data_IF_402224782129
#
_entry.id   IF_402224782129
#
_cell.length_a   1.000
_cell.length_b   1.000
_cell.length_c   1.000
_cell.angle_alpha   90.00
_cell.angle_beta   90.00
_cell.angle_gamma   90.00
#
_symmetry.space_group_name_H-M   'P 1'
#
loop_
_entity.id
_entity.type
_entity.pdbx_description
1 polymer ?
#
# COMPACT_ATOMS: atom_id res chain seq x y z
N UNK A 1 -16.45 82.17 11.69
CA UNK A 1 -14.99 81.49 11.20
C UNK A 1 -15.12 80.17 12.27
N UNK A 2 -15.56 78.92 11.54
CA UNK A 2 -14.68 78.01 10.52
C UNK A 2 -13.54 77.35 11.08
N UNK A 3 -13.49 76.31 11.61
CA UNK A 3 -13.73 75.28 11.22
C UNK A 3 -13.39 73.98 11.57
N UNK A 4 -14.53 72.89 11.50
CA UNK A 4 -14.22 71.19 11.63
C UNK A 4 -12.80 70.82 11.54
N UNK A 5 -12.63 69.71 12.52
CA UNK A 5 -11.91 68.24 12.20
C UNK A 5 -12.12 67.48 13.27
N UNK A 6 -12.67 66.11 13.26
CA UNK A 6 -12.40 65.07 13.97
C UNK A 6 -11.41 64.23 13.97
N UNK A 7 -10.90 63.44 14.77
CA UNK A 7 -11.92 62.95 15.63
C UNK A 7 -11.33 61.20 16.12
N UNK A 8 -12.09 60.13 16.67
CA UNK A 8 -11.40 58.99 17.00
C UNK A 8 -10.74 58.77 18.25
N UNK A 9 -11.73 58.26 19.42
CA UNK A 9 -11.39 56.80 19.96
C UNK A 9 -10.04 57.07 21.33
N UNK A 10 -10.66 56.36 22.06
CA UNK A 10 -10.09 55.48 23.29
C UNK A 10 -9.35 55.61 23.88
N UNK A 11 -9.89 54.96 24.91
CA UNK A 11 -9.45 53.71 26.29
C UNK A 11 -9.57 54.15 27.83
N UNK A 12 -10.80 53.72 28.23
CA UNK A 12 -11.02 53.56 29.53
C UNK A 12 -10.17 52.33 30.20
N UNK A 13 -9.48 52.56 31.40
CA UNK A 13 -9.65 51.21 32.05
C UNK A 13 -10.16 50.93 32.72
N UNK A 14 -11.13 49.94 32.69
CA UNK A 14 -11.92 48.96 33.77
C UNK A 14 -11.62 47.61 34.38
N UNK A 15 -11.37 47.45 35.13
CA UNK A 15 -12.64 46.33 36.09
C UNK A 15 -11.52 44.03 35.86
N UNK A 16 -10.80 44.35 36.71
CA UNK A 16 -10.62 43.05 37.35
C UNK A 16 -11.95 42.29 37.27
N UNK A 17 -12.54 41.29 36.18
CA UNK A 17 -13.20 39.93 36.91
C UNK A 17 -12.43 38.60 35.74
N UNK A 18 -11.83 37.48 36.81
CA UNK A 18 -11.38 36.81 36.35
C UNK A 18 -12.45 35.31 36.36
N UNK A 19 -13.60 35.44 35.62
CA UNK A 19 -14.30 35.12 35.27
C UNK A 19 -13.91 33.92 34.06
N UNK A 20 -13.73 32.56 34.86
CA UNK A 20 -13.40 31.14 34.37
C UNK A 20 -13.88 31.37 33.29
N UNK A 21 -13.62 31.00 31.83
CA UNK A 21 -14.10 30.98 30.63
C UNK A 21 -14.25 29.33 30.60
N UNK A 22 -15.81 29.03 30.49
CA UNK A 22 -16.25 27.64 30.36
C UNK A 22 -15.66 26.39 29.61
N UNK A 23 -14.37 26.16 29.25
CA UNK A 23 -13.81 25.04 28.63
C UNK A 23 -15.04 24.13 27.98
N UNK A 24 -15.48 24.81 26.71
CA UNK A 24 -16.42 23.79 26.39
C UNK A 24 -16.07 22.47 25.77
N UNK A 25 -16.77 21.43 26.46
CA UNK A 25 -16.42 20.01 26.66
C UNK A 25 -16.61 19.98 25.06
N UNK A 26 -15.74 19.45 24.09
CA UNK A 26 -15.43 19.27 22.96
C UNK A 26 -16.31 17.54 22.78
N UNK A 27 -17.43 18.12 22.94
CA UNK A 27 -18.27 16.39 22.41
C UNK A 27 -18.24 15.57 21.49
N UNK A 28 -17.06 15.57 20.39
CA UNK A 28 -16.33 15.31 19.64
C UNK A 28 -15.73 13.86 19.40
N UNK A 29 -15.15 13.46 21.01
CA UNK A 29 -14.43 12.36 21.38
C UNK A 29 -15.69 11.45 21.23
N UNK A 30 -15.95 10.23 20.93
CA UNK A 30 -16.43 9.12 20.83
C UNK A 30 -15.72 8.82 22.38
N UNK A 31 -16.87 8.83 23.66
CA UNK A 31 -16.82 7.72 25.32
C UNK A 31 -16.51 6.98 24.38
N UNK A 32 -15.20 6.11 24.85
CA UNK A 32 -15.29 4.68 24.55
C UNK A 32 -15.46 4.19 26.30
N UNK A 33 -16.65 4.25 26.94
CA UNK A 33 -17.16 3.69 28.02
C UNK A 33 -17.98 2.64 27.38
N UNK A 34 -16.85 1.02 27.23
CA UNK A 34 -17.53 -0.05 27.69
C UNK A 34 -16.68 -0.76 28.60
N UNK A 35 -16.42 -0.34 29.74
CA UNK A 35 -16.01 -1.59 30.40
C UNK A 35 -16.40 -2.52 30.38
N UNK A 36 -16.26 -3.74 28.89
CA UNK A 36 -16.58 -4.52 29.23
C UNK A 36 -15.97 -5.45 30.36
N UNK A 37 -16.65 -6.04 31.58
CA UNK A 37 -16.83 -6.71 32.72
C UNK A 37 -16.64 -8.31 32.01
N UNK A 38 -16.20 -8.36 30.75
CA UNK A 38 -15.60 -9.82 30.12
C UNK A 38 -14.58 -10.42 31.08
N UNK A 39 -14.12 -11.65 31.34
CA UNK A 39 -13.07 -12.39 31.50
C UNK A 39 -12.25 -11.97 30.25
N UNK A 40 -10.92 -11.39 30.70
CA UNK A 40 -9.77 -11.25 29.51
C UNK A 40 -9.12 -12.58 29.40
N UNK A 41 -9.99 -13.39 28.29
CA UNK A 41 -9.72 -14.39 27.91
C UNK A 41 -8.30 -14.54 26.98
N UNK A 42 -6.92 -14.25 27.43
CA UNK A 42 -5.99 -14.16 26.94
C UNK A 42 -5.85 -14.82 25.32
N UNK A 43 -6.38 -13.97 24.22
CA UNK A 43 -6.21 -14.59 22.94
C UNK A 43 -4.94 -15.10 22.31
N UNK A 44 -4.05 -14.62 23.36
CA UNK A 44 -2.80 -14.70 22.68
C UNK A 44 -2.28 -16.18 22.99
N UNK A 45 -2.47 -16.34 24.08
CA UNK A 45 -2.22 -18.32 24.62
C UNK A 45 -2.82 -19.30 23.55
N UNK A 46 -4.15 -18.60 23.21
CA UNK A 46 -4.73 -19.62 23.02
C UNK A 46 -4.59 -19.41 21.18
N UNK A 47 -4.04 -18.34 20.90
CA UNK A 47 -3.41 -18.07 19.23
C UNK A 47 -2.20 -19.17 18.80
N UNK A 48 -1.51 -19.26 19.92
CA UNK A 48 0.24 -20.22 20.07
C UNK A 48 -0.61 -21.41 20.38
N UNK A 49 -1.34 -21.87 21.14
CA UNK A 49 -1.67 -23.48 21.02
C UNK A 49 -2.45 -23.91 19.38
N UNK A 50 -3.29 -22.87 19.31
CA UNK A 50 -4.06 -22.74 18.04
C UNK A 50 -3.05 -23.16 16.93
N UNK A 51 -2.39 -22.54 16.72
CA UNK A 51 -0.86 -22.60 15.44
C UNK A 51 0.08 -23.91 15.87
N UNK A 52 0.15 -24.45 17.10
CA UNK A 52 0.59 -25.84 17.24
C UNK A 52 -0.39 -26.98 16.90
N UNK A 53 -1.51 -26.92 17.47
CA UNK A 53 -2.68 -27.75 16.92
C UNK A 53 -2.84 -28.13 15.35
N UNK A 54 -2.93 -26.76 14.87
CA UNK A 54 -2.87 -26.35 13.60
C UNK A 54 -1.74 -27.32 12.48
N UNK A 55 -0.09 -27.11 13.05
CA UNK A 55 0.57 -27.56 12.24
C UNK A 55 0.87 -29.24 12.68
N UNK A 56 -0.26 -29.38 14.02
CA UNK A 56 0.11 -31.26 14.19
C UNK A 56 -1.03 -31.62 13.69
N UNK A 57 -2.03 -31.11 13.46
CA UNK A 57 -3.26 -31.94 12.39
C UNK A 57 -2.71 -31.76 11.41
N UNK A 58 -2.09 -30.58 10.59
CA UNK A 58 -1.68 -30.47 9.29
C UNK A 58 -0.79 -31.52 8.63
N UNK A 59 0.13 -32.39 9.76
CA UNK A 59 1.39 -33.20 9.25
C UNK A 59 0.66 -34.89 9.62
N UNK A 60 0.46 -35.76 8.88
CA UNK A 60 0.94 -37.01 8.64
C UNK A 60 1.41 -37.67 9.58
N UNK A 61 2.01 -37.30 10.65
CA UNK A 61 2.60 -37.57 12.02
C UNK A 61 1.51 -37.70 12.88
N UNK A 62 0.28 -37.36 12.91
CA UNK A 62 -0.87 -37.79 13.91
C UNK A 62 -1.56 -38.92 13.77
N UNK A 63 -1.70 -39.26 12.33
CA UNK A 63 -2.25 -40.54 12.09
C UNK A 63 -1.45 -41.91 12.60
N UNK A 64 0.09 -41.38 12.32
CA UNK A 64 0.98 -42.13 12.46
C UNK A 64 1.11 -42.51 14.14
N UNK A 65 1.03 -41.75 14.72
CA UNK A 65 0.55 -41.52 16.49
C UNK A 65 -0.38 -42.33 16.82
N UNK A 66 -1.53 -41.51 16.16
CA UNK A 66 -2.82 -42.68 16.47
C UNK A 66 -2.75 -43.74 16.53
N UNK A 67 -2.26 -44.07 15.31
CA UNK A 67 -2.49 -45.83 14.93
C UNK A 67 -1.18 -46.57 15.77
N UNK A 68 -0.39 -46.03 16.00
CA UNK A 68 0.82 -46.54 17.21
C UNK A 68 -0.34 -46.91 18.52
N UNK A 69 -0.50 -45.94 18.94
CA UNK A 69 -1.78 -45.94 20.24
C UNK A 69 -2.52 -46.92 19.98
N UNK A 70 -3.86 -47.26 19.16
CA UNK A 70 -4.78 -48.15 19.22
C UNK A 70 -3.68 -49.70 18.27
N UNK A 71 -2.88 -49.45 18.19
CA UNK A 71 -1.52 -50.88 18.23
C UNK A 71 -1.26 -51.08 19.30
N UNK A 72 -0.62 -50.34 20.35
CA UNK A 72 0.03 -50.43 21.52
C UNK A 72 -1.59 -50.87 22.15
N UNK A 73 -2.37 -50.38 22.48
CA UNK A 73 -3.79 -50.44 23.04
C UNK A 73 -3.83 -52.13 23.00
N UNK A 74 -4.23 -52.66 21.32
CA UNK A 74 -4.56 -53.87 21.48
C UNK A 74 -3.30 -54.46 21.47
N UNK A 75 -2.19 -54.39 21.59
CA UNK A 75 -1.18 -55.46 21.36
C UNK A 75 -1.15 -56.05 22.88
N UNK A 76 -1.47 -54.79 24.20
CA UNK A 76 -1.21 -54.86 25.48
C UNK A 76 -2.59 -55.85 25.75
N UNK A 77 -3.77 -55.43 25.41
CA UNK A 77 -4.74 -56.50 25.66
C UNK A 77 -5.07 -57.92 25.46
N UNK A 78 -4.54 -58.22 24.18
CA UNK A 78 -4.30 -59.54 23.55
C UNK A 78 -2.94 -60.18 24.93
N UNK A 79 -1.86 -59.56 24.69
CA UNK A 79 -0.53 -60.21 25.29
C UNK A 79 -0.93 -59.71 26.70
N UNK A 80 -1.40 -59.49 27.62
CA UNK A 80 -1.70 -59.33 29.37
C UNK A 80 -2.03 -60.94 29.04
N UNK A 81 -2.09 -61.33 30.26
CA UNK A 81 -2.64 -62.17 31.10
C UNK A 81 -3.80 -62.09 31.47
N UNK A 82 -4.66 -62.81 31.37
CA UNK A 82 -6.23 -62.74 31.82
C UNK A 82 -6.58 -62.15 32.90
N UNK A 83 -5.68 -62.06 34.28
CA UNK A 83 -6.19 -60.92 35.38
C UNK A 83 -5.40 -59.25 35.04
N UNK A 84 -4.77 -59.25 34.05
CA UNK A 84 -4.43 -57.70 33.50
C UNK A 84 -5.20 -57.44 32.63
N UNK A 85 -5.97 -58.07 31.51
CA UNK A 85 -7.02 -57.83 30.60
C UNK A 85 -7.71 -56.74 31.23
N UNK A 86 -7.91 -55.14 30.61
CA UNK A 86 -8.64 -54.75 30.99
C UNK A 86 -9.92 -53.85 29.88
N UNK A 87 -9.18 -54.45 28.49
CA UNK A 87 -10.37 -53.91 27.67
C UNK A 87 -10.09 -55.78 26.77
N UNK A 88 -10.77 -57.02 26.98
CA UNK A 88 -11.08 -58.00 26.40
C UNK A 88 -11.96 -58.10 24.71
N UNK A 89 -11.70 -58.47 23.81
CA UNK A 89 -12.47 -58.31 22.59
C UNK A 89 -14.13 -58.65 23.01
N UNK A 90 -14.91 -57.12 22.59
CA UNK A 90 -14.88 -56.46 21.29
C UNK A 90 -14.75 -55.31 21.55
N UNK A 91 -13.48 -55.02 22.76
CA UNK A 91 -12.54 -53.63 23.00
C UNK A 91 -13.86 -52.54 23.39
N UNK A 92 -14.45 -52.91 24.54
CA UNK A 92 -15.66 -51.44 24.57
C UNK A 92 -14.93 -50.04 25.15
N UNK A 93 -13.69 -50.00 26.08
CA UNK A 93 -13.07 -49.08 26.29
C UNK A 93 -12.59 -48.61 25.56
N UNK A 94 -11.69 -49.00 23.90
CA UNK A 94 -11.05 -48.66 23.18
C UNK A 94 -12.27 -47.71 22.05
N UNK A 95 -13.34 -48.52 22.28
CA UNK A 95 -14.35 -47.77 21.66
C UNK A 95 -15.34 -46.71 22.04
N UNK A 96 -15.14 -46.84 23.35
CA UNK A 96 -15.69 -45.59 23.90
C UNK A 96 -15.43 -44.62 24.29
N UNK A 97 -13.81 -44.43 24.14
CA UNK A 97 -12.41 -43.93 24.21
C UNK A 97 -12.61 -42.84 22.78
N UNK A 98 -12.62 -43.77 21.43
CA UNK A 98 -12.42 -43.27 19.75
C UNK A 98 -13.68 -42.52 20.21
N UNK A 99 -15.32 -42.79 20.65
CA UNK A 99 -16.29 -41.91 20.35
C UNK A 99 -16.39 -40.63 20.80
N UNK A 100 -15.97 -41.06 22.20
CA UNK A 100 -15.52 -39.66 23.13
C UNK A 100 -14.80 -38.88 22.40
N UNK A 101 -13.55 -39.22 21.86
CA UNK A 101 -12.92 -38.44 20.97
C UNK A 101 -13.68 -37.74 20.12
N UNK A 102 -14.13 -38.53 19.54
CA UNK A 102 -14.82 -37.71 18.06
C UNK A 102 -15.67 -36.55 18.37
N UNK A 103 -16.58 -37.02 19.31
CA UNK A 103 -17.39 -35.66 19.85
C UNK A 103 -16.85 -34.99 20.34
N UNK A 104 -15.45 -34.91 21.02
CA UNK A 104 -14.99 -33.81 21.56
C UNK A 104 -13.87 -32.54 20.78
N UNK A 105 -13.14 -33.88 19.59
CA UNK A 105 -13.15 -32.84 18.24
C UNK A 105 -13.59 -32.31 17.77
N UNK A 106 -15.00 -32.11 17.56
CA UNK A 106 -16.04 -31.13 16.55
C UNK A 106 -16.03 -29.94 16.86
N UNK A 107 -16.21 -29.66 18.35
CA UNK A 107 -16.11 -28.49 19.36
C UNK A 107 -15.05 -27.59 19.51
N UNK A 108 -13.66 -28.55 19.42
CA UNK A 108 -12.38 -28.16 19.42
C UNK A 108 -12.14 -27.48 17.93
N UNK A 109 -12.67 -28.41 17.08
CA UNK A 109 -12.22 -27.80 15.72
C UNK A 109 -12.81 -26.81 15.42
N UNK A 110 -14.18 -26.38 16.11
CA UNK A 110 -14.81 -25.33 15.78
C UNK A 110 -14.29 -23.80 16.08
N UNK A 111 -14.02 -24.25 17.53
CA UNK A 111 -13.38 -22.79 18.11
C UNK A 111 -12.00 -22.47 17.16
N UNK A 112 -11.23 -23.85 17.02
CA UNK A 112 -9.98 -23.21 16.01
C UNK A 112 -10.28 -22.79 14.91
N UNK A 113 -11.49 -23.05 14.10
CA UNK A 113 -11.67 -22.09 13.17
C UNK A 113 -12.75 -20.97 13.22
N UNK A 114 -13.13 -20.75 13.83
CA UNK A 114 -13.63 -19.39 14.16
C UNK A 114 -12.73 -18.20 14.06
N UNK A 115 -11.57 -18.51 15.27
CA UNK A 115 -10.45 -17.72 15.27
C UNK A 115 -9.49 -17.70 13.59
N UNK A 116 -9.33 -18.86 12.71
CA UNK A 116 -8.63 -18.70 11.54
C UNK A 116 -9.61 -17.83 10.78
N UNK A 117 -11.43 -17.58 10.79
CA UNK A 117 -12.17 -16.71 9.78
C UNK A 117 -12.25 -15.62 10.13
N UNK A 118 -11.74 -15.55 11.54
CA UNK A 118 -11.73 -13.69 11.60
C UNK A 118 -10.29 -13.18 10.91
N UNK A 119 -9.33 -13.86 10.87
CA UNK A 119 -7.92 -13.55 10.73
C UNK A 119 -7.73 -12.95 9.32
N UNK A 120 -8.64 -14.47 8.29
CA UNK A 120 -8.87 -14.20 7.14
C UNK A 120 -9.38 -13.38 6.85
N UNK A 121 -11.10 -13.16 7.31
CA UNK A 121 -11.80 -11.28 7.74
C UNK A 121 -10.56 -10.14 7.31
N UNK A 122 -10.21 -10.16 8.48
CA UNK A 122 -8.89 -8.88 8.62
C UNK A 122 -8.10 -9.01 7.16
N UNK A 123 -7.16 -9.96 7.21
CA UNK A 123 -6.61 -9.74 5.96
C UNK A 123 -7.57 -9.80 4.97
N UNK A 124 -8.70 -10.32 4.81
CA UNK A 124 -8.91 -9.69 3.46
C UNK A 124 -9.71 -8.36 3.08
N UNK A 125 -9.92 -7.61 4.42
CA UNK A 125 -10.59 -5.89 4.24
C UNK A 125 -9.12 -5.73 4.13
N UNK A 126 -8.05 -5.93 4.84
CA UNK A 126 -6.80 -5.36 4.06
C UNK A 126 -6.05 -4.98 2.88
N UNK A 127 -6.81 -5.97 2.11
CA UNK A 127 -5.87 -6.51 0.79
C UNK A 127 -7.47 -5.64 0.17
N UNK A 128 -8.67 -5.94 0.42
CA UNK A 128 -9.67 -5.21 -0.37
C UNK A 128 -8.61 -3.83 -0.68
N UNK A 129 -8.27 -2.61 0.67
CA UNK A 129 -8.00 -1.50 0.94
C UNK A 129 -7.10 -1.42 0.06
N UNK A 130 -5.91 -2.55 0.11
CA UNK A 130 -4.55 -1.95 -0.57
C UNK A 130 -4.83 -2.18 -2.11
N UNK A 131 -5.92 -3.03 -2.64
CA UNK A 131 -6.14 -3.01 -3.97
C UNK A 131 -7.34 -1.56 -4.52
N UNK A 132 -7.54 -1.01 -3.37
CA UNK A 132 -8.07 0.13 -4.09
C UNK A 132 -7.22 1.01 -3.82
N UNK A 133 -5.98 1.33 -2.76
CA UNK A 133 -4.59 2.48 -3.20
C UNK A 133 -4.11 2.43 -4.88
N UNK A 134 -3.82 0.71 -4.77
CA UNK A 134 -3.30 0.43 -5.95
C UNK A 134 -3.98 0.43 -7.45
N UNK A 135 -4.93 0.61 -7.35
CA UNK A 135 -6.25 0.78 -8.38
C UNK A 135 -6.04 2.45 -8.76
N UNK A 136 -5.57 3.61 -7.57
CA UNK A 136 -5.64 4.91 -7.34
C UNK A 136 -4.38 4.72 -7.91
N UNK A 137 -3.34 4.86 -7.42
CA UNK A 137 -2.01 4.77 -7.78
C UNK A 137 -1.72 4.72 -9.58
N UNK A 138 -2.54 3.43 -9.66
CA UNK A 138 -2.00 2.94 -11.43
C UNK A 138 -2.83 4.51 -11.88
N UNK A 139 -4.13 4.68 -11.60
CA UNK A 139 -4.87 6.21 -12.57
C UNK A 139 -3.84 7.07 -12.19
N UNK A 140 -3.41 7.47 -11.54
CA UNK A 140 -2.26 8.63 -11.10
C UNK A 140 -1.32 8.41 -11.94
N UNK A 141 -0.46 7.46 -11.66
CA UNK A 141 0.40 7.17 -12.74
C UNK A 141 0.06 7.08 -13.99
N UNK A 142 -0.80 6.69 -14.37
CA UNK A 142 -1.02 6.98 -16.07
C UNK A 142 -1.77 8.23 -16.14
N UNK A 143 -2.44 8.95 -15.45
CA UNK A 143 -2.33 10.32 -15.77
C UNK A 143 -1.61 11.42 -16.18
N UNK A 144 -0.21 11.12 -14.54
CA UNK A 144 1.18 11.51 -14.80
C UNK A 144 2.18 11.62 -15.99
N UNK A 145 1.55 10.35 -16.55
CA UNK A 145 2.07 9.32 -17.80
C UNK A 145 1.71 10.18 -19.10
N UNK A 146 0.42 10.13 -18.61
CA UNK A 146 -0.21 11.07 -19.87
C UNK A 146 0.00 12.84 -20.13
N UNK A 147 -0.13 13.41 -18.88
CA UNK A 147 0.35 14.58 -18.78
C UNK A 147 2.19 14.92 -19.54
N UNK A 148 2.94 13.71 -19.02
CA UNK A 148 4.39 13.97 -19.52
C UNK A 148 4.74 13.92 -21.11
N UNK A 149 3.30 13.15 -21.68
CA UNK A 149 3.71 12.70 -22.81
C UNK A 149 3.17 13.80 -23.27
N UNK A 150 2.01 14.33 -23.19
CA UNK A 150 1.60 15.63 -22.98
C UNK A 150 3.00 16.94 -23.37
N UNK A 151 3.33 17.32 -22.37
CA UNK A 151 4.67 18.35 -22.24
C UNK A 151 5.88 18.03 -23.20
N UNK A 152 6.06 16.55 -23.18
CA UNK A 152 7.08 16.35 -24.02
C UNK A 152 6.42 16.08 -25.19
N UNK A 153 5.62 15.94 -25.82
CA UNK A 153 5.00 15.86 -27.33
C UNK A 153 5.04 17.56 -27.75
N UNK A 154 4.57 18.46 -27.26
CA UNK A 154 4.88 20.25 -26.94
C UNK A 154 6.04 20.33 -27.17
N UNK A 155 7.43 20.36 -26.27
CA UNK A 155 8.73 20.44 -26.61
C UNK A 155 9.40 19.79 -27.50
N UNK A 156 9.29 18.56 -28.05
CA UNK A 156 10.51 17.72 -28.74
C UNK A 156 9.23 17.07 -29.65
N UNK A 157 8.73 17.40 -31.15
CA UNK A 157 8.59 16.22 -31.96
C UNK A 157 9.48 16.20 -33.25
N UNK A 158 9.20 17.63 -34.00
CA UNK A 158 9.74 17.98 -35.45
C UNK A 158 10.58 19.36 -35.25
N UNK A 159 9.54 20.50 -35.44
CA UNK A 159 9.85 21.70 -35.52
C UNK A 159 11.09 22.04 -34.78
N UNK A 160 10.81 22.00 -33.94
CA UNK A 160 12.11 22.35 -32.50
C UNK A 160 13.26 22.09 -32.77
N UNK A 161 13.44 20.37 -33.29
CA UNK A 161 14.39 20.35 -33.15
C UNK A 161 14.80 20.18 -34.56
N UNK A 162 14.04 20.22 -35.79
CA UNK A 162 14.81 20.63 -36.79
C UNK A 162 15.04 22.28 -37.04
N UNK A 163 14.71 23.15 -35.77
CA UNK A 163 15.03 24.68 -36.03
C UNK A 163 16.33 24.67 -35.49
N UNK A 164 16.49 24.24 -34.49
CA UNK A 164 17.66 23.95 -33.86
C UNK A 164 18.62 22.93 -34.16
N UNK A 165 18.54 22.04 -35.14
CA UNK A 165 19.62 21.61 -36.01
C UNK A 165 19.68 22.51 -37.28
N UNK A 166 18.65 23.41 -38.12
CA UNK A 166 19.16 24.01 -38.99
C UNK A 166 19.72 25.67 -38.45
N UNK A 167 19.84 25.94 -37.21
CA UNK A 167 20.50 26.99 -36.55
C UNK A 167 21.95 26.72 -35.97
N UNK A 168 22.57 25.46 -36.28
CA UNK A 168 23.36 25.08 -35.54
C UNK A 168 24.42 24.67 -36.91
N UNK A 169 23.15 24.07 -38.11
CA UNK A 169 24.37 23.93 -39.45
C UNK A 169 24.68 25.66 -39.99
N UNK A 170 23.66 26.52 -39.65
CA UNK A 170 23.74 27.38 -40.73
C UNK A 170 25.23 28.01 -39.70
N UNK A 171 25.16 28.14 -38.52
CA UNK A 171 26.11 28.30 -37.46
C UNK A 171 27.51 28.21 -38.11
N UNK A 172 27.81 26.96 -38.57
CA UNK A 172 29.03 26.03 -38.69
C UNK A 172 29.25 26.39 -40.90
N UNK A 173 28.16 26.84 -41.27
CA UNK A 173 28.24 27.53 -42.49
C UNK A 173 28.95 28.72 -42.44
N UNK A 174 28.47 29.23 -42.06
CA UNK A 174 28.55 30.86 -41.53
C UNK A 174 30.38 30.84 -40.92
N UNK A 175 30.78 30.05 -39.97
CA UNK A 175 32.01 29.97 -39.93
C UNK A 175 33.12 29.27 -41.05
N UNK A 176 32.53 28.62 -41.85
CA UNK A 176 33.49 28.41 -43.29
C UNK A 176 33.48 29.35 -44.26
N UNK A 177 32.15 29.73 -44.20
CA UNK A 177 32.05 30.94 -45.55
C UNK A 177 32.95 32.16 -45.26
N UNK A 178 33.36 32.42 -43.87
CA UNK A 178 33.81 33.90 -43.80
C UNK A 178 35.42 33.36 -43.47
N UNK A 179 35.88 32.54 -44.72
CA UNK A 179 37.28 32.30 -44.69
C UNK A 179 37.53 32.04 -46.21
N UNK A 180 36.35 32.47 -47.17
CA UNK A 180 37.32 32.54 -48.38
C UNK A 180 37.24 33.97 -48.73
N UNK A 181 38.51 34.35 -49.01
CA UNK A 181 38.78 35.64 -49.65
C UNK A 181 38.27 36.16 -51.09
N UNK A 182 37.44 37.15 -51.32
CA UNK A 182 36.79 37.66 -52.45
C UNK A 182 38.13 38.19 -53.28
N UNK A 183 38.13 37.71 -54.47
CA UNK A 183 39.34 38.50 -55.61
C UNK A 183 38.57 39.03 -56.33
N UNK A 184 38.31 40.18 -56.45
CA UNK A 184 37.32 40.83 -57.18
C UNK A 184 38.36 41.57 -58.74
N UNK A 185 38.12 41.44 -60.11
CA UNK A 185 38.58 41.66 -61.07
C UNK A 185 37.57 42.92 -61.40
N UNK A 186 38.95 43.91 -62.34
CA UNK A 186 37.99 45.06 -62.74
C UNK A 186 37.92 44.71 -64.28
N UNK A 187 36.56 45.09 -65.37
CA UNK A 187 37.39 45.32 -66.24
C UNK A 187 37.36 47.39 -66.91
N UNK A 188 38.37 47.08 -67.83
CA UNK A 188 38.70 48.34 -68.46
C UNK A 188 37.84 48.84 -69.82
N UNK A 189 37.58 50.29 -69.34
CA UNK A 189 36.52 50.73 -70.77
C UNK A 189 37.85 51.56 -71.55
N UNK A 190 37.87 51.65 -72.73
CA UNK A 190 38.18 52.88 -73.78
C UNK A 190 37.52 53.36 -73.99
N UNK A 191 37.88 54.90 -73.99
CA UNK A 191 37.00 56.23 -74.82
C UNK A 191 37.39 56.15 -76.25
N UNK A 192 36.70 56.49 -76.94
CA UNK A 192 36.56 57.81 -78.07
C UNK A 192 36.94 57.17 -79.37
N UNK A 193 36.19 58.22 -80.46
CA UNK A 193 36.21 59.13 -81.14
C UNK A 193 35.12 59.35 -82.14
N UNK A 194 35.02 60.77 -82.33
CA UNK A 194 34.02 61.50 -83.57
C UNK A 194 34.25 60.94 -84.56
N UNK A 195 33.05 61.22 -85.69
CA UNK A 195 33.32 62.31 -86.77
C UNK A 195 32.30 62.23 -87.68
N UNK A 196 32.02 63.24 -87.82
CA UNK A 196 30.79 63.93 -89.44
C UNK A 196 30.21 62.78 -90.28
N UNK A 197 29.38 62.64 -90.51
CA UNK A 197 28.97 63.15 -91.60
C UNK A 197 27.28 63.20 -92.62
N UNK A 198 26.91 64.39 -92.93
CA UNK A 198 25.78 64.00 -93.68
C UNK A 198 24.21 63.53 -93.45
#
# INVERSE_FOLDING_TARGET
MAAEREGNRERHPVGATAAGRPQRTRLDQPRALRRRLLPEWDPDAFGRLSERIARFLGTGRFIVWMTVVIIVWVVWNIAAPRPLRFDEYPFIFLTLALSLQASYAAPLILLAQNRQDDRDRVNLEQDRKQNERSIADTEYLTREIAALRMGLGEVATRDWIRSELQDVIKELEERQNGHRPHAVFPADHPRGRDMDDR
#
